data_IF_422219668965
#
_entry.id   IF_422219668965
#
_cell.length_a   1.000
_cell.length_b   1.000
_cell.length_c   1.000
_cell.angle_alpha   90.00
_cell.angle_beta   90.00
_cell.angle_gamma   90.00
#
_symmetry.space_group_name_H-M   'P 1'
#
loop_
_entity.id
_entity.type
_entity.pdbx_description
1 polymer ?
#
# COMPACT_ATOMS: atom_id res chain seq x y z
N UNK A 1 -3.66 7.11 9.40
CA UNK A 1 -3.19 5.88 8.13
C UNK A 1 -4.70 5.40 8.10
N UNK A 2 -4.59 6.06 6.26
CA UNK A 2 -6.15 5.33 5.36
C UNK A 2 -6.28 4.07 5.22
N UNK A 3 -7.37 3.41 6.76
CA UNK A 3 -7.41 2.07 6.64
C UNK A 3 -7.85 1.91 5.07
N UNK A 4 -7.13 0.39 4.52
CA UNK A 4 -7.08 -0.72 3.73
C UNK A 4 -8.86 -0.62 3.58
N UNK A 5 -9.17 -0.31 2.48
CA UNK A 5 -10.77 -0.32 2.64
C UNK A 5 -11.52 -1.22 4.07
N UNK A 6 -12.47 -0.92 4.23
CA UNK A 6 -12.55 -1.78 5.70
C UNK A 6 -13.69 -3.01 4.75
N UNK A 7 -12.80 -4.13 4.64
CA UNK A 7 -13.00 -5.39 4.14
C UNK A 7 -12.53 -6.62 5.20
N UNK A 8 -13.22 -7.77 5.20
CA UNK A 8 -12.29 -8.72 5.49
C UNK A 8 -12.83 -10.19 4.29
N UNK A 9 -12.12 -11.26 4.46
CA UNK A 9 -11.71 -12.17 3.39
C UNK A 9 -12.98 -13.29 4.00
N UNK A 10 -13.07 -13.35 5.54
CA UNK A 10 -14.19 -14.41 6.30
C UNK A 10 -15.28 -13.63 6.80
N UNK A 11 -16.36 -14.31 7.32
CA UNK A 11 -17.77 -13.12 7.78
C UNK A 11 -17.45 -13.54 8.63
N UNK A 12 -16.65 -13.89 9.57
CA UNK A 12 -16.86 -14.18 11.35
C UNK A 12 -15.41 -13.54 11.76
N UNK A 13 -14.80 -12.69 11.16
CA UNK A 13 -13.49 -12.77 11.05
C UNK A 13 -12.87 -10.90 10.90
N UNK A 14 -11.77 -10.50 11.29
CA UNK A 14 -11.62 -9.17 10.51
C UNK A 14 -12.48 -7.87 10.40
N UNK A 15 -13.89 -7.95 11.38
CA UNK A 15 -14.32 -6.90 12.02
C UNK A 15 -15.75 -6.88 11.84
N UNK A 16 -16.54 -5.93 12.47
CA UNK A 16 -17.97 -5.90 12.52
C UNK A 16 -18.89 -6.07 11.05
N UNK A 17 -19.93 -6.61 10.91
CA UNK A 17 -20.77 -6.59 9.93
C UNK A 17 -21.00 -5.00 9.33
N UNK A 18 -21.35 -4.29 10.37
CA UNK A 18 -22.12 -2.67 9.56
C UNK A 18 -21.05 -1.73 9.48
N UNK A 19 -19.34 -2.43 9.54
CA UNK A 19 -18.07 -1.62 9.83
C UNK A 19 -17.47 -1.94 8.34
N UNK A 20 -17.69 -3.01 7.94
CA UNK A 20 -16.45 -4.06 7.10
C UNK A 20 -17.43 -4.50 6.04
N UNK A 21 -16.67 -4.87 4.62
CA UNK A 21 -17.51 -5.49 3.56
C UNK A 21 -16.61 -7.21 3.82
N UNK A 22 -17.52 -8.23 3.11
CA UNK A 22 -16.94 -9.58 2.93
C UNK A 22 -16.73 -9.17 1.66
N UNK A 23 -15.33 -9.82 1.37
CA UNK A 23 -14.38 -9.34 -0.13
C UNK A 23 -13.71 -11.12 -0.04
N UNK A 24 -13.86 -11.62 -1.46
CA UNK A 24 -13.10 -12.75 -2.23
C UNK A 24 -11.61 -11.65 -2.65
N UNK A 25 -10.45 -12.34 -2.08
CA UNK A 25 -9.12 -11.96 -3.45
C UNK A 25 -9.09 -12.96 -4.26
N UNK A 26 -8.82 -12.71 -5.04
CA UNK A 26 -8.67 -14.10 -6.39
C UNK A 26 -6.99 -13.47 -7.00
N UNK A 27 -5.90 -14.58 -6.71
CA UNK A 27 -4.98 -14.29 -7.97
C UNK A 27 -4.62 -15.52 -9.09
N UNK A 28 -4.40 -14.70 -10.02
CA UNK A 28 -4.24 -15.55 -11.52
C UNK A 28 -2.69 -15.84 -11.84
N UNK A 29 -1.87 -16.23 -10.55
CA UNK A 29 -0.59 -16.65 -11.00
C UNK A 29 0.37 -16.29 -11.43
N UNK A 30 0.02 -15.14 -11.97
CA UNK A 30 0.88 -14.11 -12.68
C UNK A 30 0.66 -12.70 -12.40
N UNK A 31 0.49 -12.78 -11.34
CA UNK A 31 0.79 -11.14 -10.66
C UNK A 31 -0.49 -10.21 -10.89
N UNK A 32 -1.26 -10.56 -11.25
CA UNK A 32 -2.70 -9.79 -11.31
C UNK A 32 -3.80 -10.41 -10.29
N UNK A 33 -4.11 -9.79 -9.51
CA UNK A 33 -4.71 -10.12 -8.37
C UNK A 33 -6.54 -8.90 -8.34
N UNK A 34 -7.22 -9.74 -7.99
CA UNK A 34 -8.82 -9.05 -8.26
C UNK A 34 -9.52 -9.27 -6.97
N UNK A 35 -10.29 -7.98 -6.56
CA UNK A 35 -10.65 -8.14 -5.11
C UNK A 35 -12.14 -7.82 -5.78
N UNK A 36 -12.99 -8.99 -5.40
CA UNK A 36 -14.81 -8.41 -5.25
C UNK A 36 -15.26 -8.35 -3.76
N UNK A 37 -16.50 -7.47 -3.93
CA UNK A 37 -17.50 -7.49 -2.72
C UNK A 37 -18.16 -8.67 -3.15
N UNK A 38 -17.91 -9.30 -1.93
CA UNK A 38 -19.34 -10.20 -1.76
C UNK A 38 -20.51 -9.96 -0.74
N UNK A 39 -20.30 -9.25 -0.04
CA UNK A 39 -21.39 -8.75 0.64
C UNK A 39 -21.08 -7.06 1.26
N UNK A 40 -21.80 -6.35 1.09
CA UNK A 40 -21.32 -5.09 1.80
C UNK A 40 -21.62 -4.47 3.17
N UNK A 41 -21.60 -4.00 4.13
CA UNK A 41 -22.02 -3.72 5.04
C UNK A 41 -23.45 -4.14 5.69
N UNK A 42 -23.96 -4.28 6.36
CA UNK A 42 -25.22 -5.05 7.01
C UNK A 42 -25.68 -4.88 8.66
N UNK A 43 -26.47 -4.43 8.88
CA UNK A 43 -27.42 -4.88 10.25
C UNK A 43 -26.74 -6.77 10.30
N UNK A 44 -26.81 -6.62 11.58
CA UNK A 44 -26.33 -8.20 12.42
C UNK A 44 -27.17 -7.98 13.55
N UNK A 45 -27.76 -8.97 14.19
CA UNK A 45 -28.27 -9.80 15.27
C UNK A 45 -27.35 -9.75 16.53
N UNK A 46 -26.98 -8.88 17.46
CA UNK A 46 -26.20 -9.74 18.87
C UNK A 46 -26.58 -9.11 20.61
N UNK A 47 -26.50 -9.03 21.22
CA UNK A 47 -26.96 -8.59 22.57
C UNK A 47 -26.93 -7.12 22.48
N UNK A 48 -26.57 -6.29 21.70
CA UNK A 48 -26.41 -4.90 21.57
C UNK A 48 -27.21 -4.51 20.40
N UNK A 49 -28.60 -4.09 21.11
CA UNK A 49 -29.55 -3.75 20.11
C UNK A 49 -29.58 -2.96 18.75
N UNK A 50 -28.58 -1.72 19.03
CA UNK A 50 -27.81 -1.12 17.57
C UNK A 50 -27.59 -1.82 16.96
N UNK A 51 -26.88 -2.92 16.84
CA UNK A 51 -26.33 -3.44 15.83
C UNK A 51 -27.02 -3.87 14.57
N UNK A 52 -29.02 -4.38 15.13
CA UNK A 52 -29.89 -4.85 14.24
C UNK A 52 -30.43 -3.49 13.46
N UNK A 53 -29.86 -2.36 13.54
CA UNK A 53 -30.37 -0.78 13.26
C UNK A 53 -29.41 0.09 12.06
N UNK A 54 -28.63 -0.64 11.91
CA UNK A 54 -27.59 -0.44 10.89
C UNK A 54 -28.09 -0.72 9.37
N UNK A 55 -28.11 0.68 8.92
CA UNK A 55 -28.74 0.68 7.36
C UNK A 55 -27.69 0.90 6.45
N UNK A 56 -26.68 1.91 6.52
CA UNK A 56 -26.15 1.81 5.25
C UNK A 56 -25.36 0.35 4.72
N UNK A 57 -24.78 0.50 3.59
CA UNK A 57 -24.36 -0.40 3.26
C UNK A 57 -22.52 0.07 2.71
N UNK A 58 -22.29 1.55 3.05
CA UNK A 58 -20.93 1.80 2.19
C UNK A 58 -19.90 1.88 3.46
N UNK A 59 -18.85 1.46 3.41
CA UNK A 59 -17.85 1.48 4.77
C UNK A 59 -16.53 2.14 4.08
N UNK A 60 -16.60 3.15 3.01
CA UNK A 60 -15.18 3.12 2.15
C UNK A 60 -14.78 3.15 1.46
N UNK A 61 -13.50 3.78 0.69
CA UNK A 61 -13.17 2.96 -0.72
C UNK A 61 -11.65 2.99 -0.47
N UNK A 62 -11.06 2.13 -1.44
CA UNK A 62 -9.52 1.57 -1.50
C UNK A 62 -8.84 2.70 -2.34
N UNK A 63 -8.35 3.89 -1.91
CA UNK A 63 -7.80 4.82 -2.94
C UNK A 63 -5.87 4.51 -3.07
N UNK A 64 -5.43 3.43 -2.35
CA UNK A 64 -4.08 3.30 -2.60
C UNK A 64 -4.08 2.44 -3.21
N UNK A 65 -4.88 1.66 -3.79
CA UNK A 65 -4.61 0.32 -4.76
C UNK A 65 -4.87 0.94 -6.05
N UNK A 66 -5.13 2.12 -6.56
CA UNK A 66 -5.46 2.87 -7.72
C UNK A 66 -4.09 2.84 -8.64
N UNK A 67 -3.05 3.29 -7.96
CA UNK A 67 -1.79 3.34 -7.78
C UNK A 67 -0.89 2.07 -7.56
N UNK A 68 0.60 2.54 -8.41
CA UNK A 68 1.74 1.55 -8.01
C UNK A 68 2.38 2.29 -6.68
N UNK A 69 3.55 1.50 -6.64
CA UNK A 69 4.70 2.35 -5.48
C UNK A 69 5.63 3.21 -5.94
N UNK A 70 5.78 4.55 -5.67
CA UNK A 70 6.35 5.66 -6.23
C UNK A 70 7.60 6.32 -4.56
N UNK A 71 8.42 5.12 -3.78
CA UNK A 71 9.49 5.97 -3.39
C UNK A 71 10.31 6.99 -3.66
N UNK A 72 10.11 8.10 -3.38
CA UNK A 72 10.72 9.48 -3.67
C UNK A 72 12.62 9.06 -3.42
N UNK A 73 13.08 9.63 -4.32
CA UNK A 73 14.52 8.80 -4.62
C UNK A 73 15.54 9.45 -3.24
N UNK A 74 14.91 10.59 -2.75
CA UNK A 74 16.06 11.51 -1.72
C UNK A 74 15.72 10.65 -0.51
N UNK A 75 14.09 10.31 0.15
CA UNK A 75 13.96 10.28 1.42
C UNK A 75 13.57 8.91 1.53
N UNK A 76 12.59 8.55 0.73
CA UNK A 76 12.24 7.23 0.36
C UNK A 76 10.86 7.17 1.09
N UNK A 77 10.17 8.26 0.95
CA UNK A 77 8.75 8.53 1.30
C UNK A 77 8.05 7.92 0.25
N UNK A 78 6.46 7.66 0.73
CA UNK A 78 5.96 7.04 -0.73
C UNK A 78 5.29 8.66 -1.02
N UNK A 79 5.49 8.56 -2.01
CA UNK A 79 4.14 9.78 -3.35
C UNK A 79 3.04 9.89 -3.17
N UNK A 80 2.29 10.29 -2.34
CA UNK A 80 1.09 9.91 -2.23
C UNK A 80 -0.09 10.81 -3.31
N UNK A 81 0.60 11.73 -3.84
CA UNK A 81 0.20 12.82 -4.78
C UNK A 81 -0.39 11.99 -5.96
N UNK A 82 -1.24 11.18 -6.49
CA UNK A 82 -1.29 10.17 -7.12
C UNK A 82 -2.01 11.11 -8.29
N UNK A 83 -2.43 11.16 -9.63
CA UNK A 83 -3.30 11.59 -10.32
C UNK A 83 -4.24 10.50 -11.15
N UNK A 84 -5.40 9.78 -11.06
CA UNK A 84 -6.11 9.09 -12.14
C UNK A 84 -5.88 9.88 -13.62
N UNK A 85 -5.61 9.36 -14.65
CA UNK A 85 -5.20 9.81 -15.84
C UNK A 85 -6.80 9.49 -16.77
N UNK A 86 -7.07 8.57 -16.29
CA UNK A 86 -8.09 7.86 -17.26
C UNK A 86 -9.40 7.59 -16.18
N UNK A 87 -10.46 7.74 -16.62
CA UNK A 87 -11.80 7.45 -15.80
C UNK A 87 -12.64 7.25 -16.46
N UNK A 88 -13.40 6.46 -16.38
CA UNK A 88 -14.81 6.25 -17.50
C UNK A 88 -15.92 6.00 -16.58
N UNK A 89 -16.82 5.90 -17.66
CA UNK A 89 -18.11 4.83 -16.86
C UNK A 89 -17.95 3.38 -17.05
N UNK A 90 -18.39 2.80 -15.80
CA UNK A 90 -18.73 1.23 -15.83
C UNK A 90 -18.96 0.57 -16.96
N UNK A 91 -18.73 -0.37 -17.55
CA UNK A 91 -19.07 -0.94 -18.58
C UNK A 91 -19.79 -1.81 -17.75
N UNK A 92 -20.78 -2.45 -18.91
CA UNK A 92 -21.74 -3.72 -18.35
C UNK A 92 -20.87 -5.10 -17.65
N UNK A 93 -21.09 -5.19 -16.76
CA UNK A 93 -20.54 -6.71 -15.76
C UNK A 93 -19.58 -6.11 -14.84
N UNK A 94 -19.19 -4.80 -14.77
CA UNK A 94 -18.65 -4.27 -14.05
C UNK A 94 -18.84 -4.01 -12.84
N UNK A 95 -19.18 -4.49 -11.20
CA UNK A 95 -19.35 -4.50 -10.47
C UNK A 95 -18.85 -3.15 -9.28
N UNK A 96 -20.00 -2.73 -8.59
CA UNK A 96 -19.22 -2.07 -7.83
C UNK A 96 -18.18 -2.23 -6.51
N UNK A 97 -17.18 -1.65 -5.99
CA UNK A 97 -16.25 -1.91 -5.62
C UNK A 97 -15.26 -3.30 -5.86
N UNK A 98 -15.20 -3.40 -7.28
CA UNK A 98 -14.44 -4.24 -8.34
C UNK A 98 -12.97 -3.65 -7.99
N UNK A 99 -12.07 -4.24 -8.09
CA UNK A 99 -11.01 -3.76 -7.84
C UNK A 99 -9.82 -4.62 -8.44
N UNK A 100 -8.76 -4.48 -9.56
CA UNK A 100 -7.81 -5.26 -10.26
C UNK A 100 -6.24 -4.51 -10.60
N UNK A 101 -5.65 -5.30 -9.50
CA UNK A 101 -3.70 -5.01 -9.94
C UNK A 101 -3.06 -5.77 -10.40
N UNK A 102 -2.46 -4.45 -10.83
CA UNK A 102 -1.19 -5.99 -11.78
C UNK A 102 0.47 -5.38 -11.15
N UNK A 103 0.64 -6.34 -10.35
CA UNK A 103 1.93 -6.77 -9.13
C UNK A 103 3.17 -6.48 -9.71
N UNK A 104 3.36 -6.81 -11.25
CA UNK A 104 4.15 -6.45 -12.10
C UNK A 104 4.48 -5.32 -12.68
N UNK A 105 3.62 -4.85 -13.26
CA UNK A 105 3.39 -3.45 -13.25
C UNK A 105 3.81 -2.55 -11.65
N UNK A 106 3.17 -2.47 -10.86
CA UNK A 106 3.44 -1.98 -9.76
C UNK A 106 5.34 -2.42 -9.49
N UNK A 107 6.20 -3.26 -9.65
CA UNK A 107 6.92 -3.36 -9.20
C UNK A 107 8.15 -2.82 -10.42
N UNK A 108 7.65 -2.90 -11.61
CA UNK A 108 8.68 -2.09 -12.64
C UNK A 108 8.37 -0.60 -12.58
N UNK A 109 7.28 -0.23 -11.76
CA UNK A 109 7.26 1.33 -11.67
C UNK A 109 8.30 1.34 -9.91
N UNK A 110 8.16 0.66 -9.64
CA UNK A 110 8.96 0.39 -8.06
C UNK A 110 10.47 0.62 -8.44
N UNK A 111 10.89 -0.35 -9.45
CA UNK A 111 12.27 -0.31 -10.07
C UNK A 111 12.63 0.97 -10.69
N UNK A 112 11.88 1.18 -11.67
CA UNK A 112 11.66 3.00 -12.15
C UNK A 112 12.97 3.94 -11.16
N UNK A 113 12.12 3.62 -9.67
CA UNK A 113 11.95 4.90 -8.98
C UNK A 113 13.30 4.31 -8.39
N UNK A 114 13.62 3.20 -8.05
CA UNK A 114 14.81 2.70 -7.03
C UNK A 114 16.13 3.04 -8.43
N UNK A 115 16.32 3.13 -9.31
CA UNK A 115 17.06 3.48 -10.37
C UNK A 115 17.45 5.18 -10.32
N UNK A 116 16.69 5.82 -10.07
CA UNK A 116 16.81 7.22 -9.53
C UNK A 116 17.61 7.66 -8.13
N UNK A 117 17.63 6.85 -7.29
CA UNK A 117 18.48 6.61 -6.32
C UNK A 117 19.53 6.96 -6.44
N UNK A 118 20.29 7.66 -5.28
CA UNK A 118 22.11 8.04 -4.99
C UNK A 118 22.13 7.05 -4.06
N UNK A 119 23.35 6.58 -4.10
CA UNK A 119 24.06 5.74 -3.32
C UNK A 119 24.64 6.24 -1.69
N UNK A 120 23.95 6.40 -0.80
CA UNK A 120 24.30 6.59 0.34
C UNK A 120 25.52 6.93 0.58
N UNK A 121 26.45 6.52 0.15
CA UNK A 121 28.33 5.67 0.86
C UNK A 121 28.91 7.37 0.05
N UNK A 122 28.22 7.72 -1.20
CA UNK A 122 28.45 8.93 -2.71
C UNK A 122 28.08 10.42 -2.27
N UNK A 123 26.66 10.42 -1.30
CA UNK A 123 26.07 11.42 -1.51
C UNK A 123 25.46 11.91 0.32
N UNK A 124 25.53 11.15 1.09
CA UNK A 124 25.30 11.30 2.41
C UNK A 124 26.37 11.96 3.07
N UNK A 125 25.90 13.13 3.95
CA UNK A 125 27.20 13.75 4.69
C UNK A 125 27.54 13.25 5.72
N UNK A 126 26.91 12.08 6.21
CA UNK A 126 27.82 11.15 7.78
C UNK A 126 27.74 9.88 6.99
N UNK A 127 27.56 9.80 5.85
CA UNK A 127 27.89 8.22 5.33
C UNK A 127 26.84 7.27 5.94
N UNK A 128 25.89 7.81 6.52
CA UNK A 128 24.47 6.80 6.81
C UNK A 128 23.58 6.51 5.69
N UNK A 129 22.77 5.12 5.79
CA UNK A 129 21.64 4.99 4.82
C UNK A 129 20.74 6.23 4.59
N UNK A 130 20.38 7.24 5.69
CA UNK A 130 19.44 8.03 5.46
C UNK A 130 19.89 9.45 6.65
N UNK A 131 19.59 10.59 6.49
CA UNK A 131 19.76 11.78 7.18
C UNK A 131 19.44 11.77 8.78
N UNK A 132 19.92 11.99 9.68
CA UNK A 132 18.90 11.96 11.14
C UNK A 132 18.29 13.05 11.72
N UNK A 133 17.83 14.17 10.71
CA UNK A 133 17.44 15.34 10.76
C UNK A 133 15.89 15.67 9.92
N UNK A 134 16.00 14.01 8.97
CA UNK A 134 14.74 13.50 8.46
C UNK A 134 13.70 12.63 10.12
N UNK A 135 12.75 13.88 10.16
CA UNK A 135 12.06 12.86 11.51
C UNK A 135 10.80 11.64 11.07
N UNK A 136 10.62 10.85 11.48
CA UNK A 136 10.34 9.85 11.56
C UNK A 136 9.22 9.45 12.15
N UNK A 137 7.85 8.22 12.05
CA UNK A 137 7.50 7.55 13.71
C UNK A 137 7.99 6.49 13.27
N UNK A 138 8.24 6.61 14.78
CA UNK A 138 9.30 5.32 15.78
C UNK A 138 10.42 5.07 14.85
N UNK A 139 11.40 6.42 14.83
CA UNK A 139 12.52 6.96 14.75
C UNK A 139 13.84 5.57 14.99
N UNK A 140 14.65 5.02 14.02
CA UNK A 140 15.45 4.07 14.70
C UNK A 140 16.24 3.77 15.65
N UNK A 141 17.19 3.34 16.45
CA UNK A 141 18.64 3.37 16.99
C UNK A 141 19.70 4.01 15.72
N UNK A 142 20.36 4.89 16.46
CA UNK A 142 21.46 5.20 15.49
C UNK A 142 22.26 4.26 14.92
N UNK A 143 22.38 3.17 15.21
CA UNK A 143 23.45 2.12 14.71
C UNK A 143 22.22 1.34 13.73
N UNK A 144 20.95 1.78 13.55
CA UNK A 144 20.36 0.70 12.37
C UNK A 144 20.12 2.21 11.25
N UNK A 145 21.26 3.22 11.46
CA UNK A 145 21.44 4.19 10.09
C UNK A 145 22.45 3.70 9.37
N UNK A 146 23.45 3.01 10.29
CA UNK A 146 24.50 2.91 9.27
C UNK A 146 25.08 1.44 7.95
N UNK A 147 25.70 2.15 6.96
CA UNK A 147 26.04 1.17 6.40
C UNK A 147 26.77 -0.23 6.72
N UNK A 148 26.73 -1.11 5.87
CA UNK A 148 27.19 -2.40 6.28
C UNK A 148 28.59 -1.85 5.77
N UNK A 149 29.56 -3.34 6.42
CA UNK A 149 31.34 -2.54 6.40
C UNK A 149 31.66 -3.10 5.02
N UNK A 150 31.24 -3.63 3.97
CA UNK A 150 31.41 -4.52 2.78
C UNK A 150 31.21 -2.80 1.85
N UNK A 151 30.39 -2.09 1.95
CA UNK A 151 30.63 -0.88 0.93
C UNK A 151 31.53 -0.27 0.86
N UNK A 152 32.82 -0.06 1.40
CA UNK A 152 34.03 0.19 1.47
C UNK A 152 35.21 -0.27 0.29
N UNK A 153 34.47 -1.71 0.18
CA UNK A 153 35.68 -2.25 -0.63
C UNK A 153 35.56 -2.37 -1.98
N UNK A 154 34.32 -1.78 -2.34
CA UNK A 154 34.23 -2.23 -4.12
C UNK A 154 34.62 -0.96 -4.78
N UNK A 155 35.68 0.03 -4.34
CA UNK A 155 35.79 1.21 -5.19
C UNK A 155 37.19 1.27 -4.83
N UNK A 156 38.07 0.55 -5.23
CA UNK A 156 39.62 0.41 -5.49
C UNK A 156 40.01 0.02 -6.42
N UNK A 157 39.20 -0.23 -7.53
CA UNK A 157 39.62 -0.36 -9.06
C UNK A 157 38.99 0.89 -9.49
N UNK A 158 39.88 1.36 -10.55
CA UNK A 158 39.75 2.41 -11.49
C UNK A 158 38.84 2.00 -12.84
N UNK A 159 38.35 2.40 -13.27
CA UNK A 159 37.88 2.82 -14.50
C UNK A 159 38.81 2.93 -15.91
#
# INVERSE_FOLDING_TARGET
SHHLGRWRLQEDMGGNPGMTNVASLEDDGQGGHKLNILSQARAWQTFDPDTSRVWWKEVGVHQNLTHAVHPDPISGSHCWLQKAVNVRKAAPGEKYGDVWVDTNKSMAVYQEWVAMTRPAWKVSPDGNRRPLWLKRPLTPTREAYKLPNNHKQQVTEPI
#
